data_IF_061693465772
#
_entry.id   IF_061693465772
#
_cell.length_a   1.000
_cell.length_b   1.000
_cell.length_c   1.000
_cell.angle_alpha   90.00
_cell.angle_beta   90.00
_cell.angle_gamma   90.00
#
_symmetry.space_group_name_H-M   'P 1'
#
loop_
_entity.id
_entity.type
_entity.pdbx_description
1 polymer ?
#
# COMPACT_ATOMS: atom_id res chain seq x y z
N UNK A 1 37.74 -5.82 6.64
CA UNK A 1 36.85 -6.37 6.52
C UNK A 1 35.88 -6.91 5.46
N UNK A 2 35.43 -8.18 5.46
CA UNK A 2 34.79 -8.69 4.39
C UNK A 2 33.14 -8.18 4.69
N UNK A 3 32.28 -8.06 3.69
CA UNK A 3 31.37 -7.32 3.54
C UNK A 3 30.41 -8.82 3.40
N UNK A 4 29.82 -8.41 4.91
CA UNK A 4 28.37 -9.92 5.10
C UNK A 4 27.53 -9.60 3.80
N UNK A 5 26.87 -10.36 3.35
CA UNK A 5 25.76 -10.73 2.17
C UNK A 5 24.51 -10.35 2.56
N UNK A 6 23.73 -9.41 2.13
CA UNK A 6 22.30 -9.42 2.85
C UNK A 6 21.33 -10.41 2.45
N UNK A 7 21.49 -11.32 1.30
CA UNK A 7 20.83 -12.89 1.97
C UNK A 7 21.13 -13.44 2.62
N UNK A 8 22.52 -13.54 2.97
CA UNK A 8 22.48 -14.11 4.07
C UNK A 8 22.05 -14.16 5.04
N UNK A 9 21.97 -12.36 5.47
CA UNK A 9 21.60 -12.25 6.55
C UNK A 9 20.04 -12.37 6.69
N UNK A 10 19.32 -12.10 5.54
CA UNK A 10 17.95 -12.07 5.69
C UNK A 10 17.63 -13.98 5.98
N UNK A 11 18.51 -14.58 5.83
CA UNK A 11 18.11 -16.06 5.65
C UNK A 11 18.17 -16.17 7.60
N UNK A 12 19.44 -15.39 7.75
CA UNK A 12 19.54 -15.47 9.63
C UNK A 12 18.47 -15.02 10.60
N UNK A 13 18.10 -13.99 9.80
CA UNK A 13 16.97 -13.06 10.30
C UNK A 13 15.68 -13.94 10.37
N UNK A 14 15.40 -14.63 9.66
CA UNK A 14 14.01 -15.50 9.35
C UNK A 14 14.81 -16.63 10.36
N UNK A 15 15.73 -17.58 9.91
CA UNK A 15 16.25 -18.93 10.98
C UNK A 15 16.23 -18.62 12.45
N UNK A 16 16.88 -17.60 12.75
CA UNK A 16 17.03 -16.86 14.55
C UNK A 16 15.82 -15.97 15.04
N UNK A 17 15.03 -15.38 14.22
CA UNK A 17 13.99 -14.79 14.98
C UNK A 17 14.59 -12.77 14.98
N UNK A 18 16.01 -12.93 14.55
CA UNK A 18 16.39 -11.81 15.05
C UNK A 18 15.75 -10.49 14.99
N UNK A 19 15.89 -10.04 15.97
CA UNK A 19 15.65 -8.44 16.07
C UNK A 19 15.70 -7.54 15.07
N UNK A 20 15.33 -6.33 14.44
CA UNK A 20 15.42 -5.76 13.82
C UNK A 20 15.40 -4.17 14.41
N UNK A 21 15.94 -3.19 14.11
CA UNK A 21 16.10 -2.15 15.18
C UNK A 21 16.13 -1.08 13.72
N UNK A 22 15.87 0.44 13.96
CA UNK A 22 16.29 1.52 12.82
C UNK A 22 16.43 2.40 13.92
N UNK A 23 16.23 3.11 14.93
CA UNK A 23 16.19 3.51 16.64
C UNK A 23 17.38 3.18 17.23
N UNK A 24 18.92 3.47 17.60
CA UNK A 24 20.20 3.18 17.79
C UNK A 24 19.47 3.02 19.63
N UNK A 25 18.66 3.75 20.44
CA UNK A 25 18.37 3.89 21.47
C UNK A 25 17.38 2.34 21.78
N UNK A 26 16.79 1.77 20.84
CA UNK A 26 16.46 0.13 21.01
C UNK A 26 16.99 -0.99 20.53
N UNK A 27 18.48 -0.29 20.16
CA UNK A 27 19.30 -1.64 20.23
C UNK A 27 19.80 -2.28 21.15
N UNK A 28 19.42 -3.67 20.84
CA UNK A 28 19.65 -4.68 21.90
C UNK A 28 21.25 -5.88 21.34
N UNK A 29 21.76 -6.78 22.35
CA UNK A 29 22.24 -7.66 22.00
C UNK A 29 22.52 -8.77 20.77
N UNK A 30 23.13 -8.60 19.56
CA UNK A 30 22.91 -9.51 18.50
C UNK A 30 22.06 -8.76 17.47
N UNK A 31 20.90 -8.02 17.84
CA UNK A 31 19.98 -7.09 16.90
C UNK A 31 20.87 -7.00 15.45
N UNK A 32 20.06 -6.09 14.37
CA UNK A 32 20.17 -5.88 13.46
C UNK A 32 19.97 -4.20 13.10
N UNK A 33 20.81 -3.64 13.10
CA UNK A 33 20.52 -2.00 13.06
C UNK A 33 20.70 -1.63 11.40
N UNK A 34 19.90 -1.25 11.23
CA UNK A 34 19.56 -0.79 9.74
C UNK A 34 19.29 1.02 9.79
N UNK A 35 20.56 1.61 9.47
CA UNK A 35 21.45 2.96 9.36
C UNK A 35 20.49 3.48 8.78
N UNK A 36 19.40 4.09 8.41
CA UNK A 36 18.26 4.75 7.21
C UNK A 36 18.89 6.35 6.98
N UNK A 37 18.89 6.54 5.45
CA UNK A 37 18.60 7.71 5.24
C UNK A 37 17.76 8.63 5.47
N UNK A 38 17.62 9.87 7.07
CA UNK A 38 16.67 10.67 7.02
C UNK A 38 16.75 11.92 6.24
N UNK A 39 16.19 12.41 6.40
CA UNK A 39 15.83 14.13 6.33
C UNK A 39 16.21 15.21 7.58
N UNK A 40 16.00 14.54 8.30
CA UNK A 40 16.37 15.40 10.17
C UNK A 40 17.90 14.82 10.38
N UNK A 41 17.86 13.50 10.61
CA UNK A 41 18.61 13.02 10.80
C UNK A 41 19.31 11.77 10.36
N UNK A 42 20.69 11.83 9.45
CA UNK A 42 20.90 10.58 9.25
C UNK A 42 21.53 9.30 9.90
N UNK A 43 20.87 8.33 9.75
CA UNK A 43 21.34 6.65 10.08
C UNK A 43 22.49 6.79 11.22
N UNK A 44 23.19 6.68 9.51
CA UNK A 44 24.82 6.76 9.69
C UNK A 44 25.28 6.84 11.15
N UNK A 45 24.99 8.42 11.88
CA UNK A 45 25.40 8.96 12.50
C UNK A 45 25.36 8.26 14.00
N UNK A 46 24.15 7.46 14.02
CA UNK A 46 23.82 6.41 15.81
C UNK A 46 24.38 4.80 15.32
N UNK A 47 25.14 4.79 14.44
CA UNK A 47 25.57 3.28 14.42
C UNK A 47 26.72 3.19 15.50
N UNK A 48 27.24 4.03 15.92
CA UNK A 48 28.90 3.73 17.00
C UNK A 48 27.32 3.50 18.54
N UNK A 49 26.60 4.65 18.63
CA UNK A 49 25.63 4.27 19.68
C UNK A 49 25.10 2.64 19.94
N UNK A 50 24.36 2.27 18.19
CA UNK A 50 23.61 0.67 18.36
C UNK A 50 24.77 0.01 18.09
N UNK A 51 25.49 0.08 17.90
CA UNK A 51 27.07 -1.00 18.28
C UNK A 51 27.42 -0.97 19.74
N UNK A 52 27.50 0.24 20.54
CA UNK A 52 28.07 0.49 22.02
C UNK A 52 26.62 -0.75 22.72
N UNK A 53 25.53 -0.36 21.68
CA UNK A 53 24.43 -1.22 22.80
C UNK A 53 24.72 -2.75 22.21
N UNK A 54 25.24 -3.27 21.67
CA UNK A 54 25.01 -4.61 20.97
C UNK A 54 24.66 -5.17 19.91
N UNK A 55 24.27 -4.13 19.15
CA UNK A 55 23.73 -4.34 17.15
C UNK A 55 25.01 -5.00 16.68
N UNK A 56 24.97 -6.84 16.56
CA UNK A 56 25.56 -7.37 16.11
C UNK A 56 25.71 -7.47 14.44
N UNK A 57 24.98 -6.90 13.61
CA UNK A 57 25.16 -6.21 12.18
C UNK A 57 24.59 -5.15 12.47
N UNK A 58 25.00 -4.47 11.25
CA UNK A 58 24.91 -3.08 10.31
C UNK A 58 24.61 -3.23 9.32
N UNK A 59 23.26 -2.66 8.90
CA UNK A 59 23.25 -2.46 7.77
C UNK A 59 22.84 -0.94 6.89
N UNK A 60 23.85 -0.58 6.41
CA UNK A 60 24.51 0.94 5.73
C UNK A 60 24.73 1.14 4.63
N UNK A 61 25.04 2.65 3.74
CA UNK A 61 25.83 2.50 2.64
C UNK A 61 27.14 2.76 2.85
N UNK A 62 27.75 2.06 1.63
CA UNK A 62 29.47 2.07 1.66
C UNK A 62 30.45 2.99 2.20
N UNK A 63 29.53 3.92 2.13
CA UNK A 63 30.35 5.65 3.04
C UNK A 63 30.63 5.54 4.39
N UNK A 64 29.43 4.79 5.04
CA UNK A 64 29.07 5.04 6.39
C UNK A 64 29.66 3.59 6.97
N UNK A 65 29.96 2.79 6.27
CA UNK A 65 30.77 1.27 6.69
C UNK A 65 31.82 1.32 7.89
N UNK A 66 32.54 2.43 7.89
CA UNK A 66 34.27 2.73 8.36
C UNK A 66 33.62 3.29 10.44
N UNK A 67 32.23 2.92 10.61
CA UNK A 67 31.68 3.16 12.41
C UNK A 67 31.02 2.16 12.52
N UNK A 68 31.52 1.17 12.32
CA UNK A 68 30.99 -0.63 12.69
C UNK A 68 31.11 -1.17 13.92
N UNK A 69 32.68 -0.65 13.96
CA UNK A 69 33.72 -1.18 15.26
C UNK A 69 33.35 -2.80 15.30
N UNK A 70 32.68 -3.46 16.29
CA UNK A 70 33.14 -4.96 15.83
C UNK A 70 31.80 -5.82 15.24
N UNK A 71 30.87 -5.11 14.86
CA UNK A 71 29.72 -5.44 14.11
C UNK A 71 29.71 -6.03 12.57
N UNK A 72 29.13 -7.17 12.33
CA UNK A 72 29.45 -7.32 10.79
C UNK A 72 28.50 -6.35 10.16
N UNK A 73 29.07 -5.85 8.89
CA UNK A 73 28.78 -4.71 7.90
C UNK A 73 28.45 -5.13 6.65
N UNK A 74 26.76 -4.91 6.72
CA UNK A 74 26.37 -5.44 5.39
C UNK A 74 26.25 -4.24 4.84
N UNK A 75 26.95 -4.07 3.62
CA UNK A 75 27.14 -2.79 2.74
C UNK A 75 25.64 -2.88 1.76
N UNK A 76 24.73 -1.82 1.80
CA UNK A 76 23.88 -1.84 0.87
C UNK A 76 23.72 -0.40 0.04
N UNK A 77 23.29 0.01 -1.45
CA UNK A 77 23.27 1.03 -1.52
C UNK A 77 22.07 1.61 -1.14
N UNK A 78 20.97 1.12 -0.98
CA UNK A 78 19.56 1.24 -0.36
C UNK A 78 19.03 0.36 0.62
N UNK A 79 19.43 1.00 2.16
CA UNK A 79 18.99 0.43 3.10
C UNK A 79 17.95 0.24 3.28
N UNK A 80 16.68 1.58 2.87
CA UNK A 80 15.59 0.89 3.18
C UNK A 80 14.95 0.08 2.21
N UNK A 81 15.14 -0.52 0.94
CA UNK A 81 14.89 -1.35 0.57
C UNK A 81 15.14 -2.68 1.70
N UNK A 82 16.60 -3.01 1.92
CA UNK A 82 17.27 -3.84 2.19
C UNK A 82 16.14 -4.05 3.71
N UNK A 83 15.83 -3.00 4.50
CA UNK A 83 15.16 -3.28 5.88
C UNK A 83 13.62 -4.11 5.40
N UNK A 84 13.09 -3.71 4.20
CA UNK A 84 11.59 -4.32 3.87
C UNK A 84 12.07 -5.62 3.88
N UNK A 85 13.22 -6.25 3.26
CA UNK A 85 14.13 -7.68 3.08
C UNK A 85 13.77 -8.22 3.92
N UNK A 86 14.89 -7.57 5.37
CA UNK A 86 14.96 -8.16 6.57
C UNK A 86 13.31 -8.14 7.17
N UNK A 87 12.67 -7.20 6.91
CA UNK A 87 11.57 -7.34 7.64
C UNK A 87 10.21 -8.59 7.67
N UNK A 88 10.32 -8.56 6.04
CA UNK A 88 9.79 -9.59 5.42
C UNK A 88 9.71 -11.02 5.70
N UNK A 89 11.39 -11.04 6.36
CA UNK A 89 12.36 -12.43 6.43
C UNK A 89 11.76 -12.58 8.10
N UNK A 90 12.36 -11.58 8.63
CA UNK A 90 11.54 -11.18 10.14
C UNK A 90 9.98 -11.98 10.25
N UNK A 91 9.20 -11.12 9.93
CA UNK A 91 7.90 -11.34 9.83
C UNK A 91 7.23 -12.05 9.63
N UNK A 92 7.59 -13.33 8.44
CA UNK A 92 7.22 -14.60 7.59
C UNK A 92 6.14 -13.87 6.62
N UNK A 93 6.60 -12.64 6.11
CA UNK A 93 5.41 -12.32 5.25
C UNK A 93 5.56 -12.05 3.59
N UNK A 94 6.38 -13.21 3.59
CA UNK A 94 7.04 -13.27 2.32
C UNK A 94 5.72 -14.11 1.74
N UNK A 95 5.20 -14.68 2.43
CA UNK A 95 3.94 -15.54 1.95
C UNK A 95 2.66 -15.58 2.89
N UNK A 96 2.19 -14.40 2.67
CA UNK A 96 0.78 -14.17 3.14
C UNK A 96 -0.46 -15.33 2.37
N UNK A 97 -0.99 -15.73 3.16
CA UNK A 97 -2.50 -17.12 2.83
C UNK A 97 -3.48 -15.91 2.02
N UNK A 98 -3.43 -14.76 2.66
CA UNK A 98 -4.18 -13.69 1.92
C UNK A 98 -3.78 -12.59 1.12
N UNK A 99 -4.31 -11.77 -0.31
CA UNK A 99 -3.77 -10.42 -1.13
C UNK A 99 -3.73 -9.17 0.12
N UNK A 100 -2.60 -8.58 -0.39
CA UNK A 100 -2.77 -7.42 0.27
C UNK A 100 -2.98 -6.47 -0.66
N UNK A 101 -4.07 -5.72 -0.79
CA UNK A 101 -4.62 -4.80 -1.92
C UNK A 101 -3.98 -3.16 -1.45
N UNK A 102 -3.26 -2.53 -1.87
CA UNK A 102 -2.50 -1.48 -2.16
C UNK A 102 -3.44 0.00 -2.63
N UNK A 103 -3.87 0.79 -2.02
CA UNK A 103 -5.03 1.86 -2.43
C UNK A 103 -3.87 3.08 -2.35
N UNK A 104 -3.34 3.96 -3.76
CA UNK A 104 -2.92 5.32 -3.86
C UNK A 104 -3.75 5.76 -4.45
N UNK A 105 -3.22 7.31 -4.74
CA UNK A 105 -4.15 8.77 -5.69
C UNK A 105 -3.84 9.97 -4.79
N UNK A 106 -4.23 10.78 -5.08
CA UNK A 106 -4.35 11.94 -4.63
C UNK A 106 -5.56 12.08 -3.55
N UNK A 107 -6.44 11.57 -4.26
CA UNK A 107 -7.99 11.41 -3.16
C UNK A 107 -8.94 10.29 -3.57
N UNK A 108 -9.28 10.39 -2.40
CA UNK A 108 -10.42 8.79 -2.56
C UNK A 108 -9.75 7.46 -1.28
N UNK A 109 -8.43 7.45 -1.45
CA UNK A 109 -7.52 6.55 -0.55
C UNK A 109 -8.66 6.09 0.58
N UNK A 110 -9.09 6.91 1.19
CA UNK A 110 -9.74 6.46 2.73
C UNK A 110 -10.69 6.01 2.48
N UNK A 111 -11.79 6.38 1.53
CA UNK A 111 -12.54 5.98 1.17
C UNK A 111 -12.95 4.87 0.20
N UNK A 112 -12.17 4.47 -0.34
CA UNK A 112 -11.72 3.44 -1.30
C UNK A 112 -11.66 2.11 -0.35
N UNK A 113 -11.01 2.45 1.22
CA UNK A 113 -10.35 1.34 1.99
C UNK A 113 -11.49 0.91 2.45
N UNK A 114 -12.38 1.99 2.98
CA UNK A 114 -13.34 1.31 3.70
C UNK A 114 -14.52 0.68 2.72
N UNK A 115 -14.75 1.32 1.29
CA UNK A 115 -15.71 0.86 0.58
C UNK A 115 -15.28 -0.46 0.38
N UNK A 116 -13.52 -1.13 0.06
CA UNK A 116 -13.34 -2.56 -0.13
C UNK A 116 -13.84 -3.00 0.79
N UNK A 117 -13.25 -2.83 2.06
CA UNK A 117 -13.42 -3.64 3.56
C UNK A 117 -15.08 -3.78 3.80
N UNK A 118 -15.94 -3.17 3.80
CA UNK A 118 -17.76 -2.64 3.61
C UNK A 118 -17.68 -4.07 2.40
N UNK A 119 -17.29 -3.82 1.93
CA UNK A 119 -17.76 -4.85 0.24
C UNK A 119 -17.50 -6.45 0.80
N UNK A 120 -16.14 -6.50 1.22
CA UNK A 120 -15.62 -8.04 1.07
C UNK A 120 -15.92 -8.15 2.68
N UNK A 121 -15.96 -7.60 3.75
CA UNK A 121 -16.57 -8.09 4.77
C UNK A 121 -18.30 -8.79 4.56
N UNK A 122 -19.02 -8.13 3.55
CA UNK A 122 -20.11 -8.38 3.39
C UNK A 122 -20.39 -9.26 2.38
N UNK A 123 -19.25 -10.24 1.63
CA UNK A 123 -19.12 -10.94 1.33
C UNK A 123 -18.66 -11.97 1.70
N UNK A 124 -18.55 -12.10 3.21
CA UNK A 124 -18.32 -12.51 4.32
C UNK A 124 -16.78 -13.55 4.67
N UNK A 125 -15.87 -12.06 4.44
CA UNK A 125 -14.37 -12.32 3.97
C UNK A 125 -14.33 -11.40 5.63
N UNK A 126 -13.40 -12.10 6.10
CA UNK A 126 -12.33 -11.73 7.37
C UNK A 126 -11.56 -10.69 7.12
N UNK A 127 -11.33 -9.16 6.83
CA UNK A 127 -10.77 -8.02 6.60
C UNK A 127 -9.53 -7.47 7.86
N UNK A 128 -8.93 -6.92 7.11
CA UNK A 128 -7.65 -6.00 7.38
C UNK A 128 -7.47 -5.21 7.00
N UNK A 129 -7.42 -3.23 7.78
CA UNK A 129 -7.08 -2.31 7.35
C UNK A 129 -6.06 -1.43 7.75
N UNK A 130 -5.31 -0.98 6.61
CA UNK A 130 -4.11 -0.05 7.43
C UNK A 130 -3.94 1.61 6.37
N UNK A 131 -5.16 2.08 7.40
CA UNK A 131 -5.03 3.79 6.88
C UNK A 131 -5.05 4.44 7.64
N UNK A 132 -5.94 5.81 7.16
CA UNK A 132 -5.79 7.49 7.94
C UNK A 132 -6.24 7.60 9.31
N UNK A 133 -7.30 6.54 9.06
CA UNK A 133 -8.33 6.91 10.13
C UNK A 133 -8.17 5.85 11.54
N UNK A 134 -7.60 4.31 11.33
CA UNK A 134 -7.53 3.49 11.63
C UNK A 134 -6.55 2.11 11.13
N UNK A 135 -6.06 1.77 12.44
CA UNK A 135 -5.43 0.19 11.67
C UNK A 135 -6.43 -0.78 12.43
N UNK A 136 -6.84 -1.67 11.51
CA UNK A 136 -7.82 -2.38 12.35
C UNK A 136 -7.75 -3.68 11.56
N UNK A 137 -8.34 -5.06 12.29
CA UNK A 137 -8.59 -6.58 11.78
C UNK A 137 -9.15 -6.89 13.37
N UNK A 138 -9.91 -8.48 12.47
CA UNK A 138 -10.33 -8.84 13.99
C UNK A 138 -9.42 -9.07 14.78
N UNK A 139 -10.27 -8.60 15.99
CA UNK A 139 -10.00 -8.42 17.77
C UNK A 139 -8.50 -7.09 17.70
N UNK A 140 -8.60 -6.37 16.81
CA UNK A 140 -7.51 -5.16 17.08
C UNK A 140 -8.05 -3.91 16.33
N UNK A 141 -8.30 -3.03 17.12
CA UNK A 141 -8.86 -1.60 16.53
C UNK A 141 -7.83 -0.57 17.26
N UNK A 142 -6.93 0.47 16.40
CA UNK A 142 -6.50 1.93 17.04
C UNK A 142 -6.05 2.58 16.25
N UNK A 143 -6.46 3.77 16.66
CA UNK A 143 -6.05 5.20 15.86
C UNK A 143 -4.86 5.57 15.05
N UNK A 144 -5.43 5.40 14.17
CA UNK A 144 -3.77 5.48 12.75
C UNK A 144 -3.04 6.74 12.99
N UNK A 145 -1.44 6.64 13.69
CA UNK A 145 -1.06 7.88 13.76
C UNK A 145 -0.10 8.17 12.57
N UNK A 146 -0.51 7.83 11.45
CA UNK A 146 0.25 8.11 9.98
C UNK A 146 -0.78 7.28 9.15
N UNK A 147 -1.06 7.75 7.76
CA UNK A 147 -1.70 6.81 7.05
C UNK A 147 -1.10 5.34 6.34
N UNK A 148 0.26 5.54 6.34
CA UNK A 148 0.76 4.31 5.68
C UNK A 148 2.08 3.92 6.77
N UNK A 149 1.84 2.76 7.61
CA UNK A 149 3.01 2.67 8.54
C UNK A 149 4.59 2.73 8.40
N UNK A 150 5.49 2.92 9.09
CA UNK A 150 6.52 2.72 8.82
C UNK A 150 7.00 1.30 8.23
N UNK A 151 7.90 0.93 7.47
CA UNK A 151 8.24 -0.42 7.59
C UNK A 151 8.27 -1.63 8.19
N UNK A 152 8.74 -1.50 9.31
CA UNK A 152 8.50 -2.42 10.29
C UNK A 152 6.93 -2.99 11.08
N UNK A 153 6.68 -1.62 11.12
CA UNK A 153 5.32 -1.71 11.85
C UNK A 153 4.22 -2.45 10.72
N UNK A 154 4.45 -1.77 9.12
CA UNK A 154 3.95 -2.55 8.32
C UNK A 154 4.00 -4.04 8.45
N UNK A 155 5.13 -5.05 8.63
CA UNK A 155 5.62 -6.54 8.04
C UNK A 155 4.51 -6.84 9.62
N UNK A 156 4.88 -5.99 10.75
CA UNK A 156 4.50 -6.57 11.86
C UNK A 156 2.96 -6.90 12.19
N UNK A 157 2.41 -5.71 11.46
CA UNK A 157 0.79 -5.95 11.52
C UNK A 157 -0.06 -6.44 10.68
N UNK A 158 0.62 -6.78 9.25
CA UNK A 158 0.54 -8.19 8.62
C UNK A 158 0.78 -9.11 8.97
N UNK A 159 1.80 -9.70 9.67
CA UNK A 159 1.78 -10.66 10.93
C UNK A 159 0.89 -11.31 11.80
N UNK A 160 0.26 -10.21 12.49
CA UNK A 160 -0.80 -10.23 13.55
C UNK A 160 -2.43 -10.30 12.72
N UNK A 161 -2.11 -10.16 11.15
CA UNK A 161 -3.38 -9.89 10.50
C UNK A 161 -3.57 -11.77 9.98
N UNK A 162 -2.21 -12.38 9.37
CA UNK A 162 -1.96 -13.41 9.18
C UNK A 162 -2.64 -14.78 10.68
N UNK A 163 -1.77 -13.79 11.82
CA UNK A 163 -2.44 -14.76 13.26
C UNK A 163 -4.03 -14.70 13.77
N UNK A 164 -4.54 -13.78 13.27
CA UNK A 164 -6.05 -12.90 13.25
C UNK A 164 -6.91 -13.92 12.01
N UNK A 165 -6.23 -14.78 11.31
CA UNK A 165 -7.11 -15.15 10.35
C UNK A 165 -7.70 -14.44 9.57
N UNK A 166 -7.27 -13.35 8.91
CA UNK A 166 -7.48 -12.62 7.96
C UNK A 166 -7.48 -13.18 7.04
N UNK A 167 -8.79 -13.11 5.38
CA UNK A 167 -8.86 -13.26 4.19
C UNK A 167 -8.32 -12.16 3.14
N UNK A 168 -8.12 -11.01 3.31
CA UNK A 168 -7.72 -10.11 2.54
C UNK A 168 -7.78 -8.71 3.26
N UNK A 169 -6.38 -8.13 3.12
CA UNK A 169 -6.44 -6.96 3.85
C UNK A 169 -5.89 -5.45 3.01
N UNK A 170 -6.69 -4.21 3.02
CA UNK A 170 -6.21 -2.80 2.39
C UNK A 170 -5.82 -2.15 3.44
N UNK A 171 -4.46 -1.61 2.69
CA UNK A 171 -3.40 -0.28 2.58
C UNK A 171 -3.74 0.67 1.88
N UNK A 172 -3.70 2.18 2.18
CA UNK A 172 -3.75 2.82 2.12
C UNK A 172 -2.17 3.47 1.69
N UNK A 173 -2.20 3.56 0.53
CA UNK A 173 -0.04 3.63 0.40
C UNK A 173 -0.11 5.41 -0.15
N UNK A 174 0.30 5.94 0.52
CA UNK A 174 0.84 7.41 0.33
C UNK A 174 1.86 7.08 -0.74
N UNK A 175 1.96 8.71 -1.50
CA UNK A 175 3.28 8.89 -2.23
C UNK A 175 4.61 9.00 -1.22
N UNK A 176 4.76 9.79 -0.14
CA UNK A 176 5.61 9.36 0.59
C UNK A 176 6.32 8.01 0.83
N UNK A 177 5.11 7.30 1.09
CA UNK A 177 5.43 6.03 1.99
C UNK A 177 6.46 5.03 0.50
N UNK A 178 5.70 4.97 -0.81
CA UNK A 178 6.29 4.66 -1.63
C UNK A 178 7.47 5.24 -2.27
N UNK A 179 7.90 6.39 -2.44
CA UNK A 179 9.34 6.96 -1.97
C UNK A 179 10.50 7.00 -0.87
N UNK A 180 9.82 6.79 0.00
CA UNK A 180 10.45 6.10 1.50
C UNK A 180 10.66 4.78 1.43
N UNK A 181 10.05 3.94 0.44
CA UNK A 181 10.11 2.15 0.82
C UNK A 181 9.57 1.79 1.96
N UNK A 182 8.41 2.52 2.63
CA UNK A 182 8.14 1.92 4.07
C UNK A 182 6.95 0.61 3.55
N UNK A 183 6.83 0.48 2.22
CA UNK A 183 6.13 -1.08 2.15
C UNK A 183 6.96 -1.80 1.26
N UNK A 184 8.55 -1.24 1.43
CA UNK A 184 9.16 -2.43 0.74
C UNK A 184 9.28 -3.59 1.17
N UNK A 185 9.04 -4.75 0.72
CA UNK A 185 9.36 -6.57 0.91
C UNK A 185 7.73 -6.64 1.24
N UNK A 186 6.69 -5.84 0.84
CA UNK A 186 5.26 -6.38 1.17
C UNK A 186 4.83 -6.78 -0.41
N UNK A 187 4.55 -7.92 -0.64
CA UNK A 187 3.95 -8.75 -1.41
C UNK A 187 2.40 -8.34 -1.86
N UNK A 188 2.00 -7.34 -2.87
CA UNK A 188 0.97 -6.93 -3.20
C UNK A 188 -0.20 -7.67 -3.67
N UNK A 189 -0.94 -8.66 -3.71
CA UNK A 189 -2.09 -9.02 -4.58
C UNK A 189 -2.83 -8.20 -5.33
N UNK A 190 -2.97 -7.30 -5.06
CA UNK A 190 -4.04 -5.76 -6.28
C UNK A 190 -3.16 -4.52 -5.42
N UNK A 191 -3.59 -3.21 -6.52
CA UNK A 191 -3.33 -2.66 -6.76
C UNK A 191 -4.36 -1.72 -7.20
N UNK A 192 -4.50 -0.44 -6.55
CA UNK A 192 -6.03 0.91 -6.72
C UNK A 192 -4.87 2.30 -7.28
N UNK A 193 -5.30 2.56 -8.19
CA UNK A 193 -5.13 4.17 -8.75
C UNK A 193 -5.64 5.35 -8.51
N UNK A 194 -6.28 5.86 -7.77
CA UNK A 194 -7.88 6.21 -7.96
C UNK A 194 -7.33 7.51 -9.10
N UNK A 195 -6.19 8.42 -8.57
CA UNK A 195 -6.77 9.77 -9.42
C UNK A 195 -4.79 10.34 -9.09
N UNK A 196 -4.36 11.64 -9.86
CA UNK A 196 -3.89 12.07 -9.50
C UNK A 196 -4.11 13.69 -9.84
N UNK A 197 -4.05 14.41 -8.91
CA UNK A 197 -3.89 16.11 -9.01
C UNK A 197 -3.02 16.57 -8.53
N UNK A 198 -2.89 17.98 -8.33
CA UNK A 198 -1.62 19.11 -7.47
C UNK A 198 -1.90 18.12 -5.91
N UNK A 199 -0.62 18.10 -5.32
CA UNK A 199 -0.51 18.03 -3.92
C UNK A 199 0.82 17.60 -3.86
N UNK A 200 1.54 18.01 -2.36
CA UNK A 200 2.36 17.29 -2.19
C UNK A 200 3.66 17.85 -2.91
N UNK A 201 3.84 18.93 -3.33
CA UNK A 201 5.10 19.52 -4.68
C UNK A 201 6.15 19.88 -3.56
N UNK A 202 5.64 20.59 -2.66
CA UNK A 202 6.73 20.48 -1.56
C UNK A 202 7.46 19.55 -1.24
N UNK A 203 7.31 18.38 -1.34
CA UNK A 203 8.30 17.08 -1.18
C UNK A 203 9.03 16.51 -3.06
N UNK A 204 7.52 16.35 -3.46
CA UNK A 204 7.97 15.86 -4.76
C UNK A 204 8.61 17.02 -5.09
N UNK A 205 8.69 17.68 -5.42
CA UNK A 205 8.85 19.09 -6.65
C UNK A 205 8.29 19.50 -7.66
N UNK A 206 8.05 18.22 -8.39
CA UNK A 206 6.92 18.61 -9.62
C UNK A 206 5.89 17.06 -9.56
N UNK A 207 5.14 17.15 -10.81
CA UNK A 207 4.01 16.59 -11.09
C UNK A 207 4.44 14.96 -11.61
N UNK A 208 5.39 15.24 -11.98
CA UNK A 208 6.05 13.44 -12.86
C UNK A 208 7.02 12.91 -11.71
N UNK A 209 7.68 13.83 -10.80
CA UNK A 209 8.54 12.63 -9.62
C UNK A 209 7.02 12.07 -8.83
N UNK A 210 5.73 13.15 -8.52
CA UNK A 210 4.69 12.61 -7.80
C UNK A 210 4.17 11.19 -8.64
N UNK A 211 3.83 11.84 -9.55
CA UNK A 211 3.23 10.36 -10.40
C UNK A 211 4.07 9.26 -10.33
N UNK A 212 5.73 9.27 -10.49
CA UNK A 212 6.96 8.09 -11.17
C UNK A 212 6.58 7.69 -9.30
N UNK A 213 6.38 8.55 -8.38
CA UNK A 213 6.42 7.95 -6.85
C UNK A 213 5.25 6.72 -6.49
N UNK A 214 4.20 7.27 -6.82
CA UNK A 214 2.95 6.38 -7.27
C UNK A 214 2.74 5.08 -8.03
N UNK A 215 3.52 5.20 -9.35
CA UNK A 215 3.55 4.11 -10.29
C UNK A 215 4.50 3.12 -9.90
N UNK A 216 5.35 2.98 -8.79
CA UNK A 216 6.21 2.50 -8.03
C UNK A 216 5.15 0.87 -7.74
N UNK A 217 3.62 0.90 -7.29
CA UNK A 217 2.77 0.37 -7.06
C UNK A 217 2.59 -0.47 -8.14
N UNK A 218 2.82 0.10 -9.33
CA UNK A 218 2.24 -0.77 -10.38
C UNK A 218 3.14 -1.06 -11.37
N UNK A 219 4.22 -0.77 -11.04
CA UNK A 219 5.77 -0.88 -11.88
C UNK A 219 6.68 -0.90 -11.28
N UNK A 220 7.44 -2.10 -11.83
CA UNK A 220 8.51 -2.28 -11.22
C UNK A 220 9.82 -2.10 -11.57
N UNK A 221 11.08 -1.59 -11.31
CA UNK A 221 12.04 -1.17 -11.10
C UNK A 221 12.64 -0.64 -12.29
N UNK A 222 12.33 -1.24 -13.47
CA UNK A 222 12.23 -1.71 -15.22
C UNK A 222 11.56 -0.74 -15.95
N UNK A 223 10.30 -0.53 -14.92
CA UNK A 223 8.85 0.27 -15.67
C UNK A 223 7.80 -1.04 -15.98
N UNK A 224 8.11 -2.08 -15.83
CA UNK A 224 7.10 -3.15 -16.67
C UNK A 224 6.30 -3.36 -15.07
N UNK A 225 4.68 -3.81 -15.56
CA UNK A 225 3.62 -3.70 -14.72
C UNK A 225 4.02 -5.25 -13.98
N UNK A 226 3.41 -5.48 -12.75
CA UNK A 226 3.43 -6.45 -11.83
C UNK A 226 2.33 -7.23 -12.78
N UNK A 227 3.11 -8.53 -12.72
CA UNK A 227 2.08 -9.55 -13.60
C UNK A 227 1.17 -10.28 -12.98
N UNK A 228 1.69 -10.78 -11.20
CA UNK A 228 0.98 -11.05 -10.17
C UNK A 228 -0.14 -10.52 -9.57
N UNK A 229 -0.46 -8.89 -10.25
CA UNK A 229 -1.71 -7.93 -9.27
C UNK A 229 -2.64 -8.08 -9.82
N UNK A 230 -3.53 -7.63 -9.07
CA UNK A 230 -5.03 -6.88 -10.14
C UNK A 230 -4.96 -5.70 -9.70
N UNK A 231 -5.05 -4.92 -10.86
CA UNK A 231 -4.54 -4.11 -10.77
C UNK A 231 -5.88 -3.12 -11.42
N UNK A 232 -6.63 -2.01 -11.18
CA UNK A 232 -7.45 -1.06 -11.01
C UNK A 232 -6.86 0.75 -10.78
N UNK A 233 -7.25 0.92 -12.06
CA UNK A 233 -6.78 2.43 -12.80
C UNK A 233 -8.07 3.23 -13.06
N UNK A 234 -8.33 4.74 -12.16
CA UNK A 234 -8.75 5.61 -12.69
C UNK A 234 -8.20 6.50 -14.09
N UNK A 235 -8.90 6.24 -14.86
CA UNK A 235 -8.52 6.91 -16.40
C UNK A 235 -9.12 8.39 -16.50
N UNK A 236 -10.08 8.63 -15.72
CA UNK A 236 -10.43 9.78 -15.89
C UNK A 236 -9.56 11.15 -15.75
N UNK A 237 -8.71 11.16 -15.99
CA UNK A 237 -7.24 12.06 -15.82
C UNK A 237 -6.06 11.88 -16.55
N UNK A 238 -5.50 12.52 -16.82
CA UNK A 238 -3.90 12.31 -17.92
C UNK A 238 -3.10 11.62 -17.34
N UNK A 239 -2.55 11.12 -15.98
CA UNK A 239 -2.07 10.55 -15.32
C UNK A 239 -2.51 9.04 -15.53
N UNK A 240 -3.38 8.75 -14.78
CA UNK A 240 -4.07 7.43 -14.57
C UNK A 240 -4.64 6.57 -16.13
N UNK A 241 -4.28 7.56 -17.26
CA UNK A 241 -4.66 7.28 -18.65
C UNK A 241 -2.96 6.46 -19.10
N UNK A 242 -2.08 7.58 -18.70
CA UNK A 242 -0.94 7.39 -18.60
C UNK A 242 -0.77 5.93 -18.25
N UNK A 243 -0.73 5.72 -16.87
CA UNK A 243 -0.62 4.31 -15.97
C UNK A 243 -1.18 3.31 -16.77
N UNK A 244 -2.42 3.32 -17.44
CA UNK A 244 -3.48 2.11 -17.41
C UNK A 244 -2.33 1.81 -18.78
N UNK A 245 -1.98 2.82 -20.03
CA UNK A 245 -0.61 2.74 -20.97
C UNK A 245 0.37 1.70 -21.00
N UNK A 246 0.99 1.93 -19.64
CA UNK A 246 2.09 1.18 -19.30
C UNK A 246 1.56 -0.02 -18.93
N UNK A 247 0.47 -0.12 -17.92
CA UNK A 247 -0.36 -1.77 -17.47
C UNK A 247 -1.31 -2.06 -18.33
N UNK A 248 -1.15 -2.57 -19.27
CA UNK A 248 -2.52 -2.87 -20.64
C UNK A 248 -3.34 -4.12 -20.06
N UNK A 249 -2.75 -4.57 -18.76
CA UNK A 249 -3.71 -5.96 -18.40
C UNK A 249 -4.48 -5.34 -16.97
N UNK A 250 -4.41 -3.85 -16.41
CA UNK A 250 -4.94 -3.33 -15.51
C UNK A 250 -6.91 -3.74 -16.13
N UNK A 251 -7.48 -3.85 -15.27
CA UNK A 251 -9.08 -3.21 -15.05
C UNK A 251 -8.91 -1.20 -15.07
N UNK A 252 -9.13 -0.78 -16.39
CA UNK A 252 -9.32 0.57 -16.30
C UNK A 252 -10.68 1.38 -16.06
N UNK A 253 -10.95 2.50 -15.18
CA UNK A 253 -12.48 2.57 -14.56
C UNK A 253 -12.69 3.92 -14.79
N UNK A 254 -14.06 4.38 -15.37
CA UNK A 254 -13.84 5.81 -15.43
C UNK A 254 -15.29 6.44 -15.13
N UNK A 255 -15.78 7.31 -15.40
CA UNK A 255 -17.49 7.81 -15.71
C UNK A 255 -17.61 8.83 -16.99
N UNK A 256 -15.94 8.89 -17.89
CA UNK A 256 -16.04 9.34 -19.23
C UNK A 256 -15.45 8.57 -20.21
N UNK A 257 -16.12 7.57 -20.84
CA UNK A 257 -15.78 6.42 -21.96
C UNK A 257 -14.72 7.54 -22.49
N UNK A 258 -13.07 6.98 -21.64
CA UNK A 258 -12.27 7.68 -22.85
C UNK A 258 -11.50 6.35 -23.40
N UNK A 259 -11.41 5.99 -24.87
CA UNK A 259 -11.53 5.01 -25.60
C UNK A 259 -9.96 4.09 -25.12
N UNK A 260 -9.83 3.46 -23.86
CA UNK A 260 -9.46 2.80 -23.43
C UNK A 260 -9.46 0.86 -24.34
N UNK A 261 -8.65 1.10 -24.64
CA UNK A 261 -8.76 -0.35 -25.33
C UNK A 261 -8.27 -1.32 -23.70
N UNK A 262 -8.51 -2.65 -24.10
CA UNK A 262 -8.42 -3.81 -23.00
C UNK A 262 -10.07 -3.58 -21.87
N UNK A 263 -9.48 -4.23 -21.27
CA UNK A 263 -10.73 -4.30 -19.55
C UNK A 263 -10.94 -2.90 -19.00
N UNK A 264 -12.10 -2.55 -19.41
CA UNK A 264 -12.40 -1.60 -18.97
C UNK A 264 -13.95 -1.40 -18.23
N UNK A 265 -14.11 -0.74 -16.96
CA UNK A 265 -15.45 -0.79 -16.24
C UNK A 265 -15.63 0.84 -16.69
N UNK A 266 -16.99 0.75 -17.46
CA UNK A 266 -17.68 2.01 -17.79
C UNK A 266 -18.84 1.85 -16.53
N UNK A 267 -18.57 3.41 -16.22
CA UNK A 267 -20.20 3.73 -15.04
C UNK A 267 -20.89 5.29 -15.78
N UNK A 268 -21.80 5.48 -15.36
CA UNK A 268 -22.89 6.38 -15.63
C UNK A 268 -23.39 6.66 -14.18
N UNK A 269 -23.24 7.92 -13.99
CA UNK A 269 -24.02 8.63 -13.12
C UNK A 269 -25.80 8.82 -13.53
N UNK A 270 -26.85 8.15 -13.36
CA UNK A 270 -28.08 8.23 -13.60
C UNK A 270 -28.61 9.45 -12.65
N UNK A 271 -28.24 9.17 -10.86
CA UNK A 271 -28.86 10.21 -10.81
C UNK A 271 -27.47 10.88 -9.39
N UNK A 272 -27.49 12.03 -9.14
CA UNK A 272 -26.76 12.80 -8.11
C UNK A 272 -27.52 13.28 -7.07
N UNK A 273 -28.01 13.19 -5.89
CA UNK A 273 -28.64 13.91 -4.90
C UNK A 273 -28.32 13.84 -3.50
N UNK A 274 -28.78 14.73 -2.29
CA UNK A 274 -28.56 14.87 -1.42
C UNK A 274 -29.01 13.24 -0.31
N UNK A 275 -29.84 12.64 -1.58
CA UNK A 275 -29.93 11.17 -0.65
C UNK A 275 -28.90 9.94 -1.07
N UNK A 276 -28.18 10.67 -2.49
CA UNK A 276 -27.07 9.39 -2.69
C UNK A 276 -27.57 9.74 -4.38
N UNK A 277 -26.16 8.77 -4.71
CA UNK A 277 -25.94 8.22 -6.13
C UNK A 277 -26.39 6.91 -6.59
N UNK A 278 -27.13 6.92 -7.95
CA UNK A 278 -27.36 5.83 -8.46
C UNK A 278 -26.48 5.89 -9.55
N UNK A 279 -26.08 4.76 -9.74
CA UNK A 279 -25.15 4.46 -11.31
C UNK A 279 -25.15 3.60 -12.07
N UNK A 280 -25.35 3.46 -12.94
CA UNK A 280 -25.27 2.16 -13.86
C UNK A 280 -23.52 1.58 -14.16
N UNK A 281 -23.37 0.34 -14.49
CA UNK A 281 -21.93 0.04 -14.84
C UNK A 281 -22.01 -0.69 -15.69
N UNK A 282 -20.70 -0.93 -16.90
CA UNK A 282 -20.58 -1.77 -17.72
C UNK A 282 -18.98 -2.70 -17.52
N UNK A 283 -19.04 -4.28 -17.79
CA UNK A 283 -17.51 -4.51 -18.10
C UNK A 283 -18.19 -5.73 -18.43
N UNK A 284 -16.81 -6.06 -19.40
CA UNK A 284 -16.85 -7.54 -20.38
C UNK A 284 -18.50 -7.94 -20.91
N UNK A 285 -19.39 -6.79 -21.25
CA UNK A 285 -20.70 -7.39 -21.64
C UNK A 285 -21.73 -7.36 -20.34
N UNK A 286 -21.41 -7.40 -19.39
CA UNK A 286 -22.37 -7.06 -18.15
C UNK A 286 -22.51 -6.05 -17.81
N UNK A 287 -24.06 -5.86 -17.72
CA UNK A 287 -24.34 -4.31 -17.49
C UNK A 287 -25.40 -4.61 -16.08
N UNK A 288 -25.18 -3.56 -14.58
CA UNK A 288 -25.72 -3.29 -13.71
C UNK A 288 -26.03 -2.28 -13.23
N UNK A 289 -27.30 -2.05 -12.19
CA UNK A 289 -27.28 -0.72 -11.47
C UNK A 289 -27.20 -1.28 -10.25
N UNK A 290 -26.91 0.02 -9.53
CA UNK A 290 -26.64 0.09 -7.54
C UNK A 290 -26.73 1.64 -7.57
N UNK A 291 -27.13 1.36 -6.18
CA UNK A 291 -27.32 2.74 -4.99
C UNK A 291 -26.59 2.56 -4.48
N UNK A 292 -26.28 4.00 -3.80
CA UNK A 292 -25.34 4.21 -2.38
C UNK A 292 -25.54 5.30 -2.03
N UNK A 293 -25.78 5.63 -0.44
CA UNK A 293 -25.52 6.58 0.10
C UNK A 293 -24.56 8.21 0.18
N UNK A 294 -23.68 7.45 -0.71
CA UNK A 294 -22.49 8.59 -0.67
C UNK A 294 -22.87 9.63 -2.22
N UNK A 295 -22.44 10.95 -1.98
CA UNK A 295 -22.97 11.82 -2.84
C UNK A 295 -21.83 12.42 -3.55
N UNK A 296 -21.66 12.90 -4.77
CA UNK A 296 -20.60 13.47 -5.42
C UNK A 296 -19.99 12.63 -6.71
N UNK A 297 -19.65 13.14 -7.43
CA UNK A 297 -18.84 12.00 -8.73
C UNK A 297 -17.29 11.64 -8.63
N UNK A 298 -17.26 12.11 -7.22
CA UNK A 298 -15.61 11.45 -6.75
C UNK A 298 -16.25 10.42 -5.64
N UNK A 299 -16.89 10.38 -4.80
CA UNK A 299 -17.48 9.31 -4.80
C UNK A 299 -18.00 8.20 -5.85
N UNK A 300 -18.63 8.61 -6.78
CA UNK A 300 -18.52 7.31 -7.60
C UNK A 300 -17.63 7.10 -8.38
N UNK A 301 -16.40 7.75 -9.06
CA UNK A 301 -15.35 7.10 -9.01
C UNK A 301 -15.00 5.87 -7.93
N UNK A 302 -14.80 6.78 -6.68
CA UNK A 302 -14.60 5.45 -5.80
C UNK A 302 -15.19 4.01 -5.66
N UNK A 303 -16.11 4.35 -5.86
CA UNK A 303 -17.77 3.09 -6.07
C UNK A 303 -17.03 2.23 -6.96
N UNK A 304 -16.77 3.08 -8.60
CA UNK A 304 -16.10 2.26 -9.64
C UNK A 304 -14.66 1.76 -9.05
N UNK A 305 -13.48 2.22 -8.44
CA UNK A 305 -12.57 1.71 -8.11
C UNK A 305 -12.77 0.35 -7.38
N UNK A 306 -13.31 0.82 -6.29
CA UNK A 306 -14.02 -0.63 -5.42
C UNK A 306 -14.55 -2.02 -6.85
N UNK A 307 -15.36 -1.55 -7.34
CA UNK A 307 -15.73 -2.79 -8.14
C UNK A 307 -14.74 -3.05 -9.36
N UNK A 308 -13.72 -2.02 -9.80
CA UNK A 308 -13.15 -2.69 -10.86
C UNK A 308 -12.18 -3.65 -10.07
N UNK A 309 -11.60 -3.40 -8.57
CA UNK A 309 -10.73 -4.43 -8.08
C UNK A 309 -11.27 -5.73 -7.73
N UNK A 310 -12.99 -5.48 -6.93
CA UNK A 310 -13.62 -6.66 -7.05
C UNK A 310 -13.82 -7.70 -8.18
N UNK A 311 -14.00 -7.23 -9.30
CA UNK A 311 -13.80 -8.11 -10.16
C UNK A 311 -13.36 -8.77 -10.73
N UNK A 312 -11.91 -8.05 -10.38
CA UNK A 312 -10.73 -8.98 -10.67
C UNK A 312 -10.58 -9.75 -9.75
N UNK A 313 -10.57 -9.80 -8.55
CA UNK A 313 -10.58 -10.64 -7.60
C UNK A 313 -11.82 -11.76 -7.88
N UNK A 314 -12.79 -11.84 -8.52
CA UNK A 314 -13.44 -12.69 -9.30
C UNK A 314 -15.11 -12.35 -8.07
N UNK A 315 -15.58 -11.47 -8.09
CA UNK A 315 -16.67 -10.82 -7.30
C UNK A 315 -17.69 -10.93 -8.27
N UNK A 316 -18.94 -11.14 -7.87
CA UNK A 316 -20.11 -11.11 -9.22
C UNK A 316 -20.39 -9.78 -8.86
N UNK A 317 -21.09 -8.59 -9.63
CA UNK A 317 -21.99 -7.77 -9.55
C UNK A 317 -23.04 -7.61 -8.62
N UNK A 318 -23.22 -8.84 -8.18
CA UNK A 318 -24.69 -8.46 -7.36
C UNK A 318 -23.99 -8.59 -6.08
N UNK A 319 -22.81 -8.57 -5.41
CA UNK A 319 -22.13 -7.88 -4.49
C UNK A 319 -22.39 -7.03 -3.76
N UNK A 320 -22.29 -5.90 -5.23
CA UNK A 320 -22.26 -4.63 -5.12
C UNK A 320 -23.59 -3.82 -5.07
N UNK A 321 -24.43 -4.62 -4.30
CA UNK A 321 -25.97 -3.99 -3.33
C UNK A 321 -25.54 -3.71 -2.42
N UNK A 322 -24.24 -4.41 -1.81
CA UNK A 322 -24.20 -4.41 0.28
C UNK A 322 -23.98 -2.51 -0.32
N UNK A 323 -23.32 -2.01 -1.32
CA UNK A 323 -23.25 -0.22 -0.92
C UNK A 323 -23.87 0.32 -0.81
N UNK A 324 -25.53 0.17 -0.73
CA UNK A 324 -27.30 0.70 -0.92
C UNK A 324 -27.10 1.07 1.07
N UNK A 325 -25.86 -0.03 1.91
CA UNK A 325 -26.29 0.46 3.37
C UNK A 325 -24.78 0.44 3.83
N UNK A 326 -23.77 0.98 3.13
CA UNK A 326 -22.38 1.68 3.46
C UNK A 326 -22.71 3.36 3.98
N UNK A 327 -22.23 3.25 5.01
CA UNK A 327 -22.95 4.30 5.91
C UNK A 327 -21.66 5.73 6.24
N UNK A 328 -20.49 5.29 5.21
CA UNK A 328 -19.79 6.20 5.19
C UNK A 328 -18.48 5.95 6.05
N UNK A 329 -17.49 6.78 5.70
CA UNK A 329 -16.04 7.22 6.44
C UNK A 329 -16.63 7.97 7.91
N UNK A 330 -15.80 7.58 9.00
CA UNK A 330 -15.86 8.59 10.25
C UNK A 330 -15.00 9.44 9.76
N UNK A 331 -15.15 10.88 10.12
CA UNK A 331 -14.70 12.02 10.11
C UNK A 331 -14.26 12.85 8.76
N UNK A 332 -15.38 11.95 7.65
CA UNK A 332 -15.08 12.17 5.83
C UNK A 332 -16.87 12.13 5.51
N UNK A 333 -17.57 13.39 5.35
CA UNK A 333 -18.87 14.08 5.15
C UNK A 333 -19.66 12.61 5.30
N UNK A 334 -19.67 12.72 6.81
CA UNK A 334 -20.63 11.40 7.82
C UNK A 334 -22.09 12.69 7.89
N UNK A 335 -22.96 11.80 7.34
CA UNK A 335 -23.96 11.96 7.73
C UNK A 335 -24.55 11.88 9.00
N UNK A 336 -24.55 13.34 9.52
CA UNK A 336 -25.24 13.78 11.20
C UNK A 336 -26.72 13.74 11.01
#
# INVERSE_FOLDING_TARGET
MGMYPLSLLESRVAAQGMELCIDSRKATPGCVFVALPGSSADGSQFIADAVARGAGYVVCRPESAGNCGEAEVVDCADPRQALGLLARARYGTASLPFPVVGVTGTNGKTTTTYLLDHLFASAGKKTGVLGTVSYRWPGHHEDAPMTTPDCLDVHTMLADMRAAGVDMAFMEVSSHALDQNRVAGVGFGGAVFSNLTQDHLDYHHDMETYFKAKAKLFLDGDGKPFADRVMAIGTDNPWGARLAGMAPEAIGFGLTASGASGRYLEGKVLSSTTAGLRLHARFEGREWEFTSPLVGNYNAENLLAVQAVALGFGLDPEAFRCFETFCGVPGRLERI
#
